data_IF_493534104678
#
_entry.id   IF_493534104678
#
_cell.length_a   1.000
_cell.length_b   1.000
_cell.length_c   1.000
_cell.angle_alpha   90.00
_cell.angle_beta   90.00
_cell.angle_gamma   90.00
#
_symmetry.space_group_name_H-M   'P 1'
#
loop_
_entity.id
_entity.type
_entity.pdbx_description
1 polymer ?
#
# COMPACT_ATOMS: atom_id res chain seq x y z
N UNK A 1 14.55 -12.94 11.16
CA UNK A 1 13.19 -13.46 10.42
C UNK A 1 11.89 -12.32 9.77
N UNK A 2 11.85 -11.16 10.58
CA UNK A 2 10.83 -10.42 10.59
C UNK A 2 10.97 -9.05 9.61
N UNK A 3 11.72 -9.23 9.13
CA UNK A 3 12.29 -7.73 8.41
C UNK A 3 11.60 -7.29 7.11
N UNK A 4 10.78 -8.11 6.99
CA UNK A 4 9.95 -7.19 5.56
C UNK A 4 8.87 -6.59 6.25
N UNK A 5 9.01 -5.31 5.46
CA UNK A 5 7.93 -4.39 5.62
C UNK A 5 6.61 -4.50 6.02
N UNK A 6 5.58 -4.53 6.82
CA UNK A 6 4.35 -4.28 6.62
C UNK A 6 3.68 -3.96 5.30
N UNK A 7 3.94 -2.95 4.91
CA UNK A 7 3.27 -2.60 3.17
C UNK A 7 3.59 -3.53 2.08
N UNK A 8 4.26 -4.29 2.24
CA UNK A 8 5.01 -5.23 1.24
C UNK A 8 4.95 -6.79 1.73
N UNK A 9 3.70 -6.86 2.69
CA UNK A 9 3.05 -8.18 3.18
C UNK A 9 1.21 -8.22 2.07
N UNK A 10 1.58 -9.42 1.79
CA UNK A 10 0.24 -9.74 1.30
C UNK A 10 -0.93 -9.83 2.88
N UNK A 11 -1.94 -8.31 2.58
CA UNK A 11 -2.43 -8.10 3.62
C UNK A 11 -4.22 -9.22 3.61
N UNK A 12 -3.81 -9.68 4.52
CA UNK A 12 -5.44 -10.90 4.49
C UNK A 12 -6.23 -10.62 5.48
N UNK A 13 -7.33 -10.09 5.37
CA UNK A 13 -7.83 -9.17 6.73
C UNK A 13 -9.62 -10.72 6.75
N UNK A 14 -9.76 -10.49 7.93
CA UNK A 14 -10.48 -11.85 8.33
C UNK A 14 -11.95 -11.04 8.94
N UNK A 15 -12.87 -10.94 8.18
CA UNK A 15 -14.53 -10.41 8.39
C UNK A 15 -15.23 -11.62 9.03
N UNK A 16 -16.39 -11.00 9.54
CA UNK A 16 -17.18 -11.78 10.09
C UNK A 16 -18.08 -11.61 11.03
N UNK A 17 -19.26 -11.83 11.75
CA UNK A 17 -20.03 -11.44 12.72
C UNK A 17 -19.42 -11.99 13.81
N UNK A 18 -19.82 -11.10 15.28
CA UNK A 18 -19.48 -11.25 16.45
C UNK A 18 -19.26 -12.87 16.76
N UNK A 19 -18.07 -13.59 17.61
CA UNK A 19 -17.97 -14.45 18.36
C UNK A 19 -18.22 -15.61 16.49
N UNK A 20 -17.45 -15.41 15.58
CA UNK A 20 -18.02 -16.53 14.25
C UNK A 20 -16.67 -17.07 14.56
N UNK A 21 -15.35 -16.97 15.31
CA UNK A 21 -14.21 -16.90 15.82
C UNK A 21 -13.23 -16.90 14.69
N UNK A 22 -13.37 -15.39 14.33
CA UNK A 22 -12.19 -15.15 13.55
C UNK A 22 -11.09 -14.75 14.50
N UNK A 23 -10.61 -14.38 15.62
CA UNK A 23 -9.34 -14.59 15.90
C UNK A 23 -9.10 -15.95 16.46
N UNK A 24 -9.65 -16.79 16.63
CA UNK A 24 -9.35 -18.17 17.03
C UNK A 24 -8.77 -18.60 15.60
N UNK A 25 -9.70 -18.56 14.48
CA UNK A 25 -9.11 -18.90 13.11
C UNK A 25 -7.54 -17.77 12.49
N UNK A 26 -7.63 -16.40 13.35
CA UNK A 26 -6.40 -15.92 13.01
C UNK A 26 -4.99 -16.83 13.68
N UNK A 27 -5.15 -17.18 15.04
CA UNK A 27 -4.36 -18.18 15.74
C UNK A 27 -4.11 -19.27 15.12
N UNK A 28 -5.20 -20.19 14.55
CA UNK A 28 -5.42 -21.74 13.98
C UNK A 28 -4.02 -20.96 12.81
N UNK A 29 -3.93 -20.15 11.66
CA UNK A 29 -3.03 -20.07 10.58
C UNK A 29 -2.39 -19.25 11.15
N UNK A 30 -2.09 -19.20 11.91
CA UNK A 30 -0.56 -18.67 12.21
C UNK A 30 0.18 -19.35 12.97
N UNK A 31 -0.26 -20.19 14.20
CA UNK A 31 0.17 -20.97 14.76
C UNK A 31 0.96 -20.23 15.95
N UNK A 32 -0.22 -19.68 16.51
CA UNK A 32 0.27 -18.36 18.00
C UNK A 32 -1.33 -18.09 18.68
N UNK A 33 -0.57 -19.05 19.68
CA UNK A 33 -1.57 -18.24 20.86
C UNK A 33 -1.64 -16.83 21.42
N UNK A 34 -1.71 -15.92 20.30
CA UNK A 34 -1.34 -14.43 20.97
C UNK A 34 -2.92 -13.21 21.30
N UNK A 35 -3.83 -14.21 20.60
CA UNK A 35 -4.98 -13.32 20.13
C UNK A 35 -5.57 -13.45 21.34
N UNK A 36 -6.07 -12.54 22.11
CA UNK A 36 -6.95 -12.43 23.11
C UNK A 36 -8.03 -13.33 22.58
N UNK A 37 -8.66 -14.54 22.61
CA UNK A 37 -9.69 -15.51 22.66
C UNK A 37 -10.52 -14.73 24.24
N UNK A 38 -10.82 -13.47 24.03
CA UNK A 38 -11.98 -13.63 25.34
C UNK A 38 -13.15 -14.12 25.03
N UNK A 39 -13.81 -14.96 25.89
CA UNK A 39 -14.74 -15.41 26.56
C UNK A 39 -16.14 -13.84 26.71
N UNK A 40 -15.55 -12.88 26.58
CA UNK A 40 -16.21 -11.46 26.81
C UNK A 40 -16.37 -10.90 25.37
N UNK A 41 -18.24 -11.10 24.96
CA UNK A 41 -18.50 -10.89 23.55
C UNK A 41 -17.81 -8.69 23.36
N UNK A 42 -16.77 -8.60 22.33
CA UNK A 42 -16.77 -7.29 21.91
C UNK A 42 -15.21 -7.02 22.53
N UNK A 43 -14.49 -7.57 22.73
CA UNK A 43 -13.41 -7.43 23.01
C UNK A 43 -12.25 -6.74 22.28
N UNK A 44 -12.32 -6.98 20.95
CA UNK A 44 -11.57 -6.30 20.02
C UNK A 44 -11.75 -5.03 19.52
N UNK A 45 -11.08 -4.39 20.03
CA UNK A 45 -11.94 -3.23 19.57
C UNK A 45 -11.08 -2.51 18.03
N UNK A 46 -9.82 -2.38 18.40
CA UNK A 46 -9.01 -2.50 17.46
C UNK A 46 -8.53 -3.96 16.73
N UNK A 47 -8.47 -3.36 14.81
CA UNK A 47 -7.64 -4.62 14.30
C UNK A 47 -6.30 -4.81 15.16
N UNK A 48 -6.25 -6.51 15.69
CA UNK A 48 -5.04 -6.98 15.72
C UNK A 48 -4.30 -7.52 14.47
N UNK A 49 -2.93 -7.54 14.18
CA UNK A 49 -2.08 -7.71 13.07
C UNK A 49 -1.31 -8.54 13.40
N UNK A 50 -0.95 -9.95 12.93
CA UNK A 50 -0.09 -11.23 12.67
C UNK A 50 0.73 -10.91 11.88
N UNK A 51 1.51 -11.09 11.99
CA UNK A 51 3.27 -11.02 10.40
C UNK A 51 3.20 -12.67 10.58
N UNK A 52 3.52 -13.36 9.65
CA UNK A 52 3.73 -14.40 9.16
C UNK A 52 4.46 -14.92 7.93
N UNK A 53 5.74 -15.66 7.38
CA UNK A 53 5.79 -15.91 6.22
C UNK A 53 4.96 -17.34 5.75
N UNK A 54 4.38 -17.46 4.84
CA UNK A 54 3.48 -18.74 4.17
C UNK A 54 4.33 -19.11 2.98
N UNK A 55 4.42 -20.22 3.11
CA UNK A 55 4.90 -20.86 1.88
C UNK A 55 3.89 -21.39 1.13
N UNK A 56 3.76 -21.48 -0.32
CA UNK A 56 4.40 -20.46 -1.11
C UNK A 56 4.11 -18.92 -1.31
N UNK A 57 3.24 -18.24 -0.37
CA UNK A 57 2.56 -17.13 -0.44
C UNK A 57 3.33 -16.26 -0.07
N UNK A 58 4.61 -16.49 0.45
CA UNK A 58 5.74 -15.24 0.91
C UNK A 58 5.34 -14.55 2.36
N UNK A 59 5.23 -13.59 2.60
CA UNK A 59 5.08 -12.47 3.78
C UNK A 59 4.06 -11.95 4.23
N UNK A 60 3.11 -12.26 4.66
CA UNK A 60 1.43 -12.22 4.94
C UNK A 60 1.46 -11.24 6.16
N UNK A 61 0.51 -10.94 6.21
CA UNK A 61 0.01 -9.80 7.42
C UNK A 61 -1.63 -9.98 7.72
N UNK A 62 -2.03 -10.97 8.07
CA UNK A 62 -3.23 -11.83 8.64
C UNK A 62 -3.70 -10.06 9.63
N UNK A 63 -4.97 -10.09 9.39
CA UNK A 63 -6.05 -9.02 10.32
C UNK A 63 -6.96 -9.30 10.84
N UNK A 64 -7.42 -9.39 12.06
CA UNK A 64 -8.27 -9.81 12.99
C UNK A 64 -9.10 -8.33 13.21
N UNK A 65 -10.61 -8.21 12.40
CA UNK A 65 -11.45 -7.29 12.29
C UNK A 65 -12.90 -7.65 13.97
N UNK A 66 -13.06 -6.39 14.44
CA UNK A 66 -13.80 -6.67 14.95
C UNK A 66 -15.23 -6.95 13.86
N UNK A 67 -16.29 -7.50 14.95
CA UNK A 67 -17.61 -8.15 14.40
C UNK A 67 -17.94 -6.75 13.63
N UNK A 68 -18.71 -7.08 12.23
CA UNK A 68 -19.96 -6.50 11.76
C UNK A 68 -20.75 -6.06 12.02
N UNK A 69 -21.60 -7.00 12.82
CA UNK A 69 -22.57 -6.61 13.25
C UNK A 69 -22.91 -6.16 15.09
N UNK A 70 -21.99 -5.68 15.26
CA UNK A 70 -21.91 -4.60 16.63
C UNK A 70 -22.91 -3.31 16.36
N UNK A 71 -23.64 -3.06 16.05
CA UNK A 71 -24.29 -1.81 15.59
C UNK A 71 -25.10 -1.14 17.33
N UNK A 72 -24.51 -1.96 17.75
CA UNK A 72 -25.36 -1.10 19.60
C UNK A 72 -24.19 -0.04 19.97
N UNK A 73 -24.86 0.60 20.38
CA UNK A 73 -24.12 2.28 21.02
C UNK A 73 -23.11 2.84 20.21
N UNK A 74 -22.34 3.78 20.58
CA UNK A 74 -21.38 4.72 19.94
C UNK A 74 -20.28 3.47 19.73
N UNK A 75 -20.17 2.59 20.41
CA UNK A 75 -18.76 1.92 20.56
C UNK A 75 -19.23 0.92 19.06
N UNK A 76 -20.32 0.43 18.62
CA UNK A 76 -20.86 -0.31 17.68
C UNK A 76 -20.58 0.35 16.80
N UNK A 77 -20.83 1.67 16.48
CA UNK A 77 -20.58 2.41 14.85
C UNK A 77 -19.13 2.52 15.10
N UNK A 78 -18.44 2.72 15.62
CA UNK A 78 -16.78 2.94 15.72
C UNK A 78 -16.34 1.61 15.20
N UNK A 79 -16.59 0.32 15.59
CA UNK A 79 -15.82 -0.82 15.36
C UNK A 79 -16.56 -0.90 13.93
N UNK A 80 -17.83 -0.72 13.38
CA UNK A 80 -18.20 -0.93 12.06
C UNK A 80 -17.14 -0.03 11.17
N UNK A 81 -16.99 1.26 11.34
CA UNK A 81 -16.02 1.85 10.77
C UNK A 81 -14.95 1.53 10.60
N UNK A 82 -14.02 1.48 11.73
CA UNK A 82 -12.39 0.52 11.87
C UNK A 82 -12.68 -1.07 10.99
N UNK A 83 -13.78 -1.72 10.89
CA UNK A 83 -13.92 -2.49 10.22
C UNK A 83 -13.71 -2.15 8.45
N UNK A 84 -14.39 -1.29 8.24
CA UNK A 84 -14.81 -0.25 6.77
C UNK A 84 -13.07 0.21 6.44
N UNK A 85 -12.44 0.41 7.31
CA UNK A 85 -10.92 0.92 7.29
C UNK A 85 -9.88 -0.02 6.99
N UNK A 86 -10.58 -1.36 7.54
CA UNK A 86 -9.50 -2.44 7.18
C UNK A 86 -9.88 -3.42 5.80
N UNK A 87 -11.36 -3.21 5.12
CA UNK A 87 -11.31 -2.73 3.81
C UNK A 87 -10.60 -2.46 3.02
N UNK A 88 -10.23 -0.97 2.56
CA UNK A 88 -9.30 0.00 2.38
C UNK A 88 -8.00 -0.58 2.32
N UNK A 89 -7.20 -1.89 3.01
CA UNK A 89 -6.04 -1.85 3.15
C UNK A 89 -5.95 -3.81 2.70
N UNK A 90 -7.22 -4.51 2.71
CA UNK A 90 -7.21 -5.95 2.36
C UNK A 90 -6.94 -6.49 1.09
N UNK A 91 -5.98 -6.90 0.82
CA UNK A 91 -5.43 -7.99 -0.70
C UNK A 91 -6.28 -9.04 -0.85
N UNK A 92 -6.98 -9.50 0.08
CA UNK A 92 -7.54 -11.16 0.28
C UNK A 92 -8.32 -10.61 1.14
N UNK A 93 -9.67 -11.18 1.57
CA UNK A 93 -11.22 -11.13 2.78
C UNK A 93 -11.12 -12.92 2.65
N UNK A 94 -11.31 -13.06 4.01
CA UNK A 94 -11.60 -14.28 4.28
C UNK A 94 -12.75 -13.93 4.99
N UNK A 95 -13.74 -14.21 4.54
CA UNK A 95 -14.96 -14.27 5.30
C UNK A 95 -16.39 -15.60 5.62
N UNK A 96 -16.03 -15.06 7.41
CA UNK A 96 -16.84 -16.38 7.99
C UNK A 96 -18.32 -16.11 7.48
N UNK A 97 -18.87 -17.37 7.16
CA UNK A 97 -19.80 -17.12 7.02
C UNK A 97 -20.88 -17.81 8.04
N UNK A 98 -22.49 -17.35 8.45
CA UNK A 98 -22.88 -17.82 9.15
C UNK A 98 -23.83 -18.51 8.99
N UNK A 99 -25.36 -19.10 9.74
CA UNK A 99 -26.23 -20.06 9.09
C UNK A 99 -26.93 -19.00 8.46
N UNK A 100 -27.41 -17.31 8.73
CA UNK A 100 -28.75 -17.31 8.12
C UNK A 100 -28.12 -16.22 6.91
N UNK A 101 -26.68 -15.89 7.15
CA UNK A 101 -26.46 -15.64 5.55
C UNK A 101 -26.60 -13.84 5.26
N UNK A 102 -27.55 -13.30 5.81
CA UNK A 102 -27.75 -12.29 5.38
C UNK A 102 -26.94 -11.03 5.25
N UNK A 103 -26.32 -10.84 6.42
CA UNK A 103 -24.95 -9.71 6.40
C UNK A 103 -24.05 -10.12 5.34
N UNK A 104 -23.50 -11.10 5.66
CA UNK A 104 -22.07 -11.44 4.52
C UNK A 104 -22.46 -11.37 3.35
N UNK A 105 -23.67 -11.49 2.97
CA UNK A 105 -24.40 -11.52 1.36
C UNK A 105 -23.72 -9.82 1.38
N UNK A 106 -24.47 -8.74 2.18
CA UNK A 106 -24.15 -7.49 1.84
C UNK A 106 -22.53 -6.93 1.95
N UNK A 107 -21.86 -7.65 2.83
CA UNK A 107 -20.42 -7.55 3.27
C UNK A 107 -19.86 -8.39 1.77
N UNK A 108 -20.64 -9.23 1.47
CA UNK A 108 -19.43 -9.93 0.33
C UNK A 108 -19.85 -8.68 -1.26
N UNK A 109 -20.79 -8.47 -1.64
CA UNK A 109 -21.07 -7.27 -2.34
C UNK A 109 -20.62 -5.84 -1.82
N UNK A 110 -20.23 -5.78 -0.91
CA UNK A 110 -19.07 -4.53 -0.69
C UNK A 110 -18.36 -4.82 -0.95
N UNK A 111 -17.32 -6.08 -0.36
CA UNK A 111 -15.70 -6.48 -1.22
C UNK A 111 -15.76 -6.50 -2.28
N UNK A 112 -16.74 -7.18 -2.96
CA UNK A 112 -16.79 -7.64 -4.40
C UNK A 112 -16.57 -6.13 -5.42
N UNK A 113 -17.68 -4.94 -4.82
CA UNK A 113 -17.42 -3.36 -5.43
C UNK A 113 -16.85 -2.80 -5.00
N UNK A 114 -15.32 -3.60 -4.62
CA UNK A 114 -14.49 -2.76 -4.09
C UNK A 114 -13.26 -3.51 -5.15
N UNK A 115 -13.44 -4.97 -5.38
CA UNK A 115 -12.08 -5.84 -6.30
C UNK A 115 -11.41 -6.64 -5.43
N UNK A 116 -12.30 -7.04 -4.31
CA UNK A 116 -11.47 -7.75 -3.24
C UNK A 116 -11.47 -9.27 -3.79
N UNK A 117 -10.62 -10.09 -4.13
CA UNK A 117 -11.04 -11.42 -3.54
C UNK A 117 -11.13 -11.77 -2.38
N UNK A 118 -12.65 -12.57 -2.80
CA UNK A 118 -13.28 -13.12 -1.03
C UNK A 118 -13.45 -14.36 -1.16
N UNK A 119 -12.76 -15.22 0.38
CA UNK A 119 -13.20 -16.62 0.71
C UNK A 119 -13.88 -16.85 1.45
N UNK A 120 -15.17 -17.68 1.13
CA UNK A 120 -15.79 -17.58 2.02
C UNK A 120 -15.50 -18.78 2.83
N UNK A 121 -15.78 -19.23 4.17
CA UNK A 121 -15.33 -19.54 5.62
C UNK A 121 -16.43 -20.62 6.17
N UNK A 122 -17.00 -21.64 6.21
CA UNK A 122 -17.10 -22.57 7.20
C UNK A 122 -16.40 -22.66 8.34
N UNK A 123 -16.60 -21.81 9.82
CA UNK A 123 -15.54 -22.43 10.99
C UNK A 123 -16.63 -23.16 11.89
N UNK A 124 -16.09 -23.84 13.07
CA UNK A 124 -16.35 -24.24 13.94
C UNK A 124 -17.37 -25.94 13.28
N UNK A 125 -16.99 -26.60 12.49
CA UNK A 125 -17.40 -27.62 11.71
C UNK A 125 -17.22 -28.93 12.89
N UNK A 126 -16.35 -28.69 13.68
CA UNK A 126 -16.48 -29.62 15.09
C UNK A 126 -17.70 -29.67 15.66
N UNK A 127 -18.31 -28.86 15.51
CA UNK A 127 -19.55 -28.57 16.63
C UNK A 127 -21.21 -28.61 15.49
N UNK A 128 -21.20 -28.50 14.54
CA UNK A 128 -22.00 -28.70 13.15
C UNK A 128 -22.35 -30.22 12.96
N UNK A 129 -23.53 -30.36 13.23
CA UNK A 129 -24.27 -31.76 12.55
C UNK A 129 -24.67 -31.55 11.18
N UNK A 130 -24.80 -30.03 10.61
CA UNK A 130 -25.56 -30.17 8.88
C UNK A 130 -24.64 -29.36 8.04
N UNK A 131 -23.35 -29.71 8.21
CA UNK A 131 -22.15 -29.37 7.75
C UNK A 131 -22.65 -29.40 5.99
N UNK A 132 -22.86 -30.26 5.50
CA UNK A 132 -23.02 -30.56 4.07
C UNK A 132 -24.10 -29.67 3.53
N UNK A 133 -25.41 -30.00 4.45
CA UNK A 133 -26.56 -28.51 3.87
C UNK A 133 -26.11 -27.61 3.80
N UNK A 134 -25.53 -27.06 4.92
CA UNK A 134 -24.76 -25.61 4.49
C UNK A 134 -24.16 -24.97 3.98
N UNK A 135 -22.79 -25.84 3.35
CA UNK A 135 -21.74 -25.94 2.39
C UNK A 135 -23.03 -25.67 1.10
N UNK A 136 -23.86 -26.87 0.92
CA UNK A 136 -24.81 -26.88 -0.40
C UNK A 136 -25.35 -25.07 -0.74
N UNK A 137 -26.26 -24.76 0.90
CA UNK A 137 -26.98 -23.10 0.42
C UNK A 137 -25.61 -22.15 0.51
N UNK A 138 -24.84 -22.51 0.97
CA UNK A 138 -24.05 -21.31 0.87
C UNK A 138 -23.66 -20.90 -1.07
N UNK A 139 -23.27 -22.47 -1.45
CA UNK A 139 -22.56 -22.53 -2.56
C UNK A 139 -23.89 -21.80 -3.74
N UNK A 140 -25.23 -22.28 -3.31
CA UNK A 140 -26.34 -22.48 -4.45
C UNK A 140 -26.67 -20.24 -3.93
N UNK A 141 -25.93 -20.11 -3.16
CA UNK A 141 -26.36 -18.32 -2.72
C UNK A 141 -25.57 -17.59 -2.91
N UNK A 142 -24.28 -17.93 -3.12
CA UNK A 142 -22.83 -16.92 -3.44
C UNK A 142 -22.48 -17.52 -4.24
N UNK A 143 -22.68 -18.33 -5.29
CA UNK A 143 -21.92 -18.87 -5.95
C UNK A 143 -20.90 -19.94 -5.92
N UNK A 144 -20.18 -20.05 -4.87
CA UNK A 144 -19.08 -20.62 -4.46
C UNK A 144 -19.28 -21.23 -3.46
N UNK A 145 -18.36 -22.40 -3.07
CA UNK A 145 -18.45 -23.13 -2.04
C UNK A 145 -17.85 -22.69 -0.77
N UNK A 146 -17.86 -22.63 0.55
CA UNK A 146 -16.89 -22.66 1.87
C UNK A 146 -16.10 -23.08 1.81
N UNK A 147 -14.86 -22.47 1.94
CA UNK A 147 -13.81 -23.65 2.51
C UNK A 147 -13.91 -24.23 4.28
N UNK A 148 -14.28 -25.67 4.65
CA UNK A 148 -14.96 -25.90 5.85
C UNK A 148 -13.73 -26.34 7.02
N UNK A 149 -13.81 -25.25 7.94
CA UNK A 149 -13.02 -25.66 8.95
C UNK A 149 -13.36 -25.73 10.64
N UNK A 150 -12.72 -26.26 11.31
CA UNK A 150 -12.38 -26.26 12.67
C UNK A 150 -11.08 -25.67 13.23
N UNK A 151 -11.41 -23.86 13.33
CA UNK A 151 -10.33 -23.48 14.03
C UNK A 151 -9.93 -23.98 15.37
N UNK A 152 -10.85 -24.42 16.36
CA UNK A 152 -10.54 -25.17 17.43
C UNK A 152 -9.68 -26.10 17.60
N UNK A 153 -9.76 -27.02 16.54
CA UNK A 153 -9.03 -28.45 16.05
C UNK A 153 -8.18 -28.60 14.92
N UNK A 154 -8.06 -27.29 14.67
CA UNK A 154 -6.95 -27.35 13.53
C UNK A 154 -7.19 -28.01 12.07
N UNK A 155 -8.03 -28.09 11.80
CA UNK A 155 -8.81 -28.99 10.84
C UNK A 155 -9.29 -28.37 9.43
N UNK A 156 -8.60 -28.15 8.42
CA UNK A 156 -9.22 -27.22 7.16
C UNK A 156 -8.43 -26.58 6.61
N UNK A 157 -7.50 -26.44 7.83
CA UNK A 157 -6.63 -24.93 7.31
C UNK A 157 -5.85 -24.54 6.58
N UNK A 158 -5.37 -25.91 5.98
CA UNK A 158 -4.51 -26.42 4.64
C UNK A 158 -5.60 -25.79 3.67
N UNK A 159 -6.67 -26.00 3.27
CA UNK A 159 -7.84 -25.30 2.54
C UNK A 159 -7.55 -23.91 2.33
N UNK A 160 -7.51 -22.73 3.21
CA UNK A 160 -7.55 -21.45 3.45
C UNK A 160 -6.43 -21.08 2.19
N UNK A 161 -4.96 -21.91 2.66
CA UNK A 161 -4.07 -21.42 2.27
C UNK A 161 -4.26 -22.13 0.30
N UNK A 162 -4.74 -22.62 0.27
CA UNK A 162 -5.16 -23.34 -1.17
C UNK A 162 -5.69 -22.09 -2.08
N UNK A 163 -6.83 -21.79 -1.36
CA UNK A 163 -7.95 -21.37 -1.75
C UNK A 163 -7.35 -19.75 -1.79
N UNK A 164 -6.33 -19.45 -1.09
CA UNK A 164 -5.43 -17.85 -1.05
C UNK A 164 -4.48 -18.37 -2.48
N UNK A 165 -4.29 -19.11 -2.50
CA UNK A 165 -2.82 -19.73 -4.07
C UNK A 165 -3.86 -19.26 -4.91
N UNK A 166 -5.27 -19.67 -5.14
CA UNK A 166 -6.36 -20.00 -6.65
C UNK A 166 -6.76 -18.47 -6.38
N UNK A 167 -6.87 -17.70 -5.58
CA UNK A 167 -7.65 -16.46 -6.02
C UNK A 167 -6.48 -15.12 -5.79
N UNK A 168 -5.46 -15.48 -5.86
CA UNK A 168 -4.05 -14.64 -5.95
C UNK A 168 -4.18 -14.19 -7.73
N UNK A 169 -4.18 -13.35 -8.01
CA UNK A 169 -3.65 -13.05 -9.44
C UNK A 169 -2.25 -13.49 -9.61
N UNK A 170 -2.66 -14.22 -11.04
CA UNK A 170 -1.40 -14.76 -11.49
C UNK A 170 0.44 -13.84 -11.54
N UNK A 171 0.21 -12.81 -11.50
CA UNK A 171 1.22 -11.92 -11.63
C UNK A 171 1.21 -11.45 -9.93
N UNK A 172 0.79 -12.22 -8.98
CA UNK A 172 0.87 -11.24 -7.65
C UNK A 172 2.76 -11.75 -7.29
N UNK A 173 2.73 -10.82 -6.52
CA UNK A 173 4.61 -11.03 -6.23
C UNK A 173 5.37 -10.43 -7.55
N UNK A 174 5.23 -9.94 -8.77
CA UNK A 174 6.21 -10.26 -9.72
C UNK A 174 6.27 -8.63 -10.30
N UNK A 175 6.24 -7.12 -9.43
CA UNK A 175 5.78 -6.17 -9.41
C UNK A 175 7.12 -5.99 -9.22
N UNK A 176 7.91 -5.31 -9.81
CA UNK A 176 9.39 -5.02 -9.85
C UNK A 176 9.47 -3.10 -9.69
N UNK A 177 10.53 -2.74 -8.86
CA UNK A 177 10.31 -1.32 -8.63
C UNK A 177 11.04 -0.56 -10.03
N UNK A 178 11.72 -1.45 -10.27
CA UNK A 178 12.45 -1.08 -11.48
C UNK A 178 12.13 -1.09 -13.23
N UNK A 179 11.13 -2.16 -12.91
CA UNK A 179 10.53 -2.89 -13.77
C UNK A 179 11.60 -3.01 -15.26
N UNK A 180 11.60 -2.67 -16.64
CA UNK A 180 12.76 -3.25 -17.29
C UNK A 180 13.56 -2.42 -17.37
N UNK A 181 13.95 -1.56 -16.69
CA UNK A 181 14.76 -0.75 -17.68
C UNK A 181 16.29 -0.89 -17.16
N UNK A 182 16.65 -1.91 -16.07
CA UNK A 182 17.77 -2.56 -15.98
C UNK A 182 17.44 -4.11 -16.04
N UNK A 183 18.49 -4.96 -16.35
CA UNK A 183 18.97 -6.30 -16.76
C UNK A 183 20.20 -6.91 -16.08
N UNK A 184 19.97 -8.27 -16.02
CA UNK A 184 21.76 -8.46 -14.84
C UNK A 184 22.79 -7.62 -16.07
N UNK A 185 23.75 -7.33 -15.08
CA UNK A 185 24.93 -7.01 -15.50
C UNK A 185 25.41 -5.38 -15.92
N UNK A 186 23.90 -4.74 -15.86
CA UNK A 186 23.53 -3.91 -15.91
C UNK A 186 24.13 -2.59 -14.62
N UNK A 187 25.07 -1.52 -15.10
CA UNK A 187 25.30 -0.22 -13.92
C UNK A 187 24.35 0.63 -13.46
N UNK A 188 24.34 0.21 -12.56
CA UNK A 188 23.12 1.49 -12.06
C UNK A 188 23.60 2.20 -10.82
N UNK A 189 23.76 3.57 -10.56
CA UNK A 189 24.66 4.19 -9.95
C UNK A 189 22.81 4.75 -8.94
N UNK A 190 23.15 4.91 -7.56
CA UNK A 190 22.71 4.86 -6.64
C UNK A 190 23.34 6.63 -5.66
N UNK A 191 22.39 7.73 -6.34
CA UNK A 191 22.64 9.16 -5.90
C UNK A 191 21.49 9.25 -4.28
N UNK A 192 22.38 9.43 -3.37
CA UNK A 192 21.19 9.23 -2.23
C UNK A 192 22.03 10.52 -1.34
N UNK A 193 21.51 11.50 -1.04
CA UNK A 193 21.74 12.64 -0.32
C UNK A 193 21.95 12.42 1.35
N UNK A 194 22.36 12.75 2.18
CA UNK A 194 22.26 12.67 3.55
C UNK A 194 20.86 12.97 3.93
N UNK A 195 20.02 12.13 4.06
CA UNK A 195 18.81 12.60 4.86
C UNK A 195 18.16 12.95 6.01
N UNK A 196 18.13 14.23 6.80
CA UNK A 196 17.89 14.12 8.15
C UNK A 196 16.73 13.18 8.38
N UNK A 197 15.67 13.23 7.66
CA UNK A 197 14.53 12.15 8.78
C UNK A 197 15.26 10.34 8.73
N UNK A 198 16.50 9.85 7.81
CA UNK A 198 16.90 8.57 7.68
C UNK A 198 17.35 9.13 9.54
N UNK A 199 17.16 7.83 10.52
CA UNK A 199 18.18 7.76 11.66
C UNK A 199 19.31 7.04 11.12
N UNK A 200 20.44 8.04 11.94
CA UNK A 200 22.07 7.90 11.75
C UNK A 200 22.45 6.10 11.86
N UNK A 201 22.95 5.86 10.64
CA UNK A 201 22.94 4.52 9.81
C UNK A 201 22.30 3.80 9.38
N UNK A 202 21.29 3.85 8.66
CA UNK A 202 20.03 3.38 8.08
C UNK A 202 19.63 4.17 6.76
N UNK A 203 19.44 3.52 5.98
CA UNK A 203 18.94 3.68 4.95
C UNK A 203 17.61 3.43 5.00
N UNK A 204 16.55 4.86 3.96
CA UNK A 204 15.24 4.97 4.02
C UNK A 204 14.83 3.39 2.93
N UNK A 205 13.34 3.25 3.39
CA UNK A 205 12.97 1.81 3.08
C UNK A 205 12.72 1.85 1.53
N UNK A 206 12.44 2.91 0.51
CA UNK A 206 12.75 3.02 -0.46
C UNK A 206 13.83 2.71 -0.92
N UNK A 207 15.26 3.25 -0.66
CA UNK A 207 16.74 3.24 -1.03
C UNK A 207 16.84 1.56 -0.68
N UNK A 208 16.80 0.92 0.32
CA UNK A 208 16.86 -0.78 0.96
C UNK A 208 16.41 -1.24 -0.32
N UNK A 209 15.06 -1.51 -0.66
CA UNK A 209 14.26 -2.15 -1.50
C UNK A 209 14.71 -1.78 -2.92
N UNK A 210 15.13 -1.03 -3.14
CA UNK A 210 15.52 -0.42 -4.64
C UNK A 210 17.08 -1.40 -4.88
N UNK A 211 17.88 -1.72 -3.82
CA UNK A 211 19.01 -1.71 -3.63
C UNK A 211 19.04 -3.55 -3.58
N UNK A 212 18.35 -4.78 -3.22
CA UNK A 212 17.36 -5.20 -3.25
C UNK A 212 17.40 -6.07 -4.48
N UNK A 213 15.90 -4.91 -4.84
CA UNK A 213 15.53 -5.86 -6.08
C UNK A 213 17.16 -5.53 -7.22
N UNK A 214 17.45 -4.54 -7.53
CA UNK A 214 18.96 -4.71 -7.88
C UNK A 214 19.91 -5.51 -8.31
N UNK A 215 19.73 -5.91 -6.74
CA UNK A 215 20.77 -7.31 -6.54
C UNK A 215 20.35 -8.48 -7.30
N UNK A 216 19.00 -9.01 -6.72
CA UNK A 216 17.97 -9.58 -7.19
C UNK A 216 18.07 -9.93 -8.89
N UNK A 217 18.28 -9.01 -9.60
CA UNK A 217 18.77 -8.60 -11.13
C UNK A 217 19.56 -8.70 -11.29
N UNK A 218 20.58 -8.88 -10.69
CA UNK A 218 21.85 -8.93 -10.59
C UNK A 218 23.02 -7.73 -11.20
N UNK A 219 22.38 -6.87 -11.05
CA UNK A 219 22.95 -5.88 -11.60
C UNK A 219 24.11 -5.12 -10.61
N UNK A 220 24.92 -4.48 -11.82
CA UNK A 220 26.45 -4.01 -10.78
C UNK A 220 25.98 -2.78 -10.16
N UNK A 221 25.61 -2.48 -8.45
CA UNK A 221 24.96 -1.21 -7.77
C UNK A 221 26.02 -0.61 -6.94
N UNK A 222 26.62 1.03 -7.78
CA UNK A 222 27.29 1.90 -6.68
C UNK A 222 26.21 2.71 -6.19
N UNK A 223 26.77 3.28 -4.98
CA UNK A 223 26.02 4.20 -4.50
C UNK A 223 26.87 5.53 -3.60
N UNK A 224 26.38 6.61 -4.07
CA UNK A 224 26.74 7.65 -3.06
C UNK A 224 26.22 8.88 -2.79
N UNK A 225 26.77 9.87 -1.80
CA UNK A 225 26.12 10.69 -1.86
C UNK A 225 26.41 12.14 -3.12
N UNK A 226 25.55 12.87 -3.05
CA UNK A 226 25.60 13.87 -3.91
C UNK A 226 26.60 14.31 -4.20
N UNK A 227 27.55 15.06 -3.58
CA UNK A 227 28.94 15.76 -3.22
C UNK A 227 30.15 14.73 -4.35
N UNK A 228 29.69 13.63 -4.07
CA UNK A 228 30.50 12.35 -4.62
C UNK A 228 29.95 11.91 -5.78
N UNK A 229 28.71 12.62 -6.11
CA UNK A 229 28.41 12.01 -7.84
C UNK A 229 30.02 12.08 -8.63
N UNK A 230 30.27 13.18 -9.39
CA UNK A 230 31.62 12.95 -10.02
C UNK A 230 32.76 12.19 -9.88
N UNK A 231 32.90 11.87 -8.98
CA UNK A 231 34.46 11.10 -8.41
C UNK A 231 33.77 9.60 -8.27
N UNK A 232 32.30 9.27 -8.40
CA UNK A 232 31.71 8.35 -8.58
C UNK A 232 31.83 7.95 -10.12
N UNK A 233 31.23 9.00 -10.93
CA UNK A 233 31.15 8.45 -12.17
C UNK A 233 32.24 8.08 -12.78
N UNK A 234 33.71 8.74 -12.13
CA UNK A 234 35.00 8.62 -12.94
C UNK A 234 35.73 7.43 -12.32
N UNK A 235 35.15 6.80 -10.87
CA UNK A 235 35.49 5.82 -11.02
C UNK A 235 34.96 4.30 -11.63
N UNK A 236 33.99 4.48 -12.40
CA UNK A 236 33.42 3.66 -13.29
C UNK A 236 34.07 3.35 -14.43
N UNK A 237 34.25 2.04 -15.05
CA UNK A 237 34.78 1.75 -16.46
C UNK A 237 33.63 2.35 -17.84
N UNK A 238 31.95 2.29 -17.48
CA UNK A 238 31.45 2.94 -18.47
C UNK A 238 30.54 3.84 -17.66
N UNK A 239 29.69 4.40 -18.04
CA UNK A 239 28.90 5.01 -17.79
C UNK A 239 27.60 4.05 -17.10
N UNK A 240 27.14 4.79 -16.15
CA UNK A 240 26.00 3.75 -15.61
C UNK A 240 24.73 4.21 -16.60
N UNK A 241 23.83 3.07 -17.00
CA UNK A 241 22.44 2.81 -17.60
C UNK A 241 21.27 2.97 -16.94
N UNK A 242 21.27 3.36 -15.80
CA UNK A 242 20.60 3.82 -15.00
C UNK A 242 20.65 4.70 -13.83
N UNK A 243 20.67 5.87 -13.36
CA UNK A 243 21.25 6.49 -12.44
C UNK A 243 19.66 7.36 -11.75
N UNK A 244 19.72 6.58 -9.73
CA UNK A 244 18.43 6.42 -9.07
C UNK A 244 18.92 7.52 -8.34
N UNK A 245 17.79 7.97 -7.93
CA UNK A 245 18.11 9.89 -7.14
C UNK A 245 16.86 10.26 -6.10
N UNK A 246 17.36 11.01 -5.15
CA UNK A 246 16.10 11.87 -4.48
C UNK A 246 15.59 12.50 -5.17
N UNK A 247 13.98 13.08 -5.29
CA UNK A 247 13.31 13.84 -5.90
C UNK A 247 14.21 15.20 -5.91
N UNK A 248 14.30 15.39 -4.54
CA UNK A 248 14.95 17.17 -4.20
C UNK A 248 16.26 17.09 -4.81
N UNK A 249 17.30 16.35 -5.66
CA UNK A 249 18.41 16.41 -6.01
C UNK A 249 18.25 16.79 -7.69
N UNK A 250 17.24 16.07 -7.89
CA UNK A 250 17.00 15.86 -9.31
C UNK A 250 17.81 17.40 -10.34
N UNK A 251 17.61 18.45 -9.81
CA UNK A 251 18.39 19.22 -10.69
C UNK A 251 19.91 19.25 -10.51
N UNK A 252 20.50 19.08 -9.77
CA UNK A 252 22.27 18.48 -9.37
C UNK A 252 22.38 17.31 -10.48
N UNK A 253 22.09 16.53 -10.40
CA UNK A 253 22.32 15.34 -10.69
C UNK A 253 22.04 14.85 -12.44
N UNK A 254 20.73 16.09 -12.89
CA UNK A 254 20.92 16.23 -14.27
C UNK A 254 22.04 16.72 -14.81
N UNK A 255 22.33 17.74 -14.46
CA UNK A 255 23.46 18.67 -14.70
C UNK A 255 24.55 17.86 -14.92
N UNK A 256 24.79 17.61 -14.15
CA UNK A 256 25.92 16.41 -14.05
C UNK A 256 26.17 14.82 -14.57
N UNK A 257 25.27 14.14 -14.85
CA UNK A 257 25.18 13.06 -15.49
C UNK A 257 25.24 12.98 -17.07
N UNK A 258 25.79 11.97 -17.34
CA UNK A 258 26.36 11.30 -18.98
C UNK A 258 25.04 11.31 -19.58
N UNK A 259 25.23 12.04 -20.87
CA UNK A 259 24.33 11.93 -21.72
C UNK A 259 23.55 10.54 -22.21
N UNK A 260 24.13 9.55 -21.84
CA UNK A 260 24.07 8.15 -22.46
C UNK A 260 23.33 7.14 -21.11
N UNK A 261 23.08 7.94 -19.85
CA UNK A 261 22.86 7.49 -18.83
C UNK A 261 21.63 8.05 -18.58
N UNK A 262 20.32 7.32 -18.25
CA UNK A 262 19.12 7.73 -18.21
C UNK A 262 18.81 8.28 -16.62
N UNK A 263 17.58 8.77 -16.04
CA UNK A 263 17.86 9.24 -14.74
C UNK A 263 16.26 9.31 -14.49
N UNK A 264 16.14 8.63 -12.85
CA UNK A 264 15.24 8.59 -12.07
C UNK A 264 14.73 8.51 -10.79
N UNK A 265 13.82 8.60 -10.00
CA UNK A 265 14.50 8.87 -8.84
C UNK A 265 13.47 7.90 -8.10
N UNK A 266 13.94 7.50 -6.68
CA UNK A 266 13.21 6.73 -5.85
C UNK A 266 11.49 6.80 -5.62
N UNK A 267 11.04 7.59 -5.32
CA UNK A 267 9.91 8.29 -5.53
C UNK A 267 8.75 7.91 -6.83
N UNK A 268 9.38 8.05 -7.83
CA UNK A 268 9.02 8.22 -8.93
C UNK A 268 8.59 6.07 -9.39
N UNK A 269 9.89 6.00 -9.13
CA UNK A 269 9.55 4.30 -9.19
C UNK A 269 8.78 3.49 -8.48
N UNK A 270 8.83 4.06 -6.72
CA UNK A 270 7.78 4.31 -6.31
C UNK A 270 6.09 4.40 -6.57
N UNK A 271 5.98 5.64 -7.00
CA UNK A 271 4.79 5.85 -7.83
C UNK A 271 4.07 4.64 -8.75
N UNK A 272 5.15 4.08 -9.48
CA UNK A 272 4.60 2.88 -9.90
C UNK A 272 4.23 1.42 -8.84
N UNK A 273 5.32 1.65 -8.55
CA UNK A 273 5.14 0.08 -7.39
C UNK A 273 4.33 0.17 -6.53
N UNK A 274 3.80 0.88 -6.42
CA UNK A 274 2.75 1.28 -4.86
C UNK A 274 1.32 2.02 -5.61
N UNK A 275 1.60 2.43 -7.05
CA UNK A 275 0.03 2.96 -7.18
C UNK A 275 0.08 3.24 -8.74
N UNK A 276 -0.73 4.27 -9.77
CA UNK A 276 -0.46 4.20 -10.86
C UNK A 276 -0.07 5.25 -11.00
N UNK A 277 1.01 5.08 -11.62
CA UNK A 277 2.04 6.11 -12.44
C UNK A 277 1.60 6.95 -13.29
N UNK A 278 0.51 6.19 -14.49
CA UNK A 278 0.19 7.19 -15.10
C UNK A 278 -1.04 8.14 -14.92
N UNK A 279 -1.83 7.24 -13.65
CA UNK A 279 -2.79 8.64 -13.07
C UNK A 279 -1.93 9.73 -12.63
N UNK A 280 -0.94 9.61 -11.65
CA UNK A 280 -0.06 10.37 -11.13
C UNK A 280 0.73 11.42 -12.20
N UNK A 281 1.07 11.03 -13.08
CA UNK A 281 1.53 11.73 -14.54
C UNK A 281 0.54 12.66 -15.11
N UNK A 282 -0.93 12.09 -15.25
CA UNK A 282 -1.57 12.87 -15.85
C UNK A 282 -2.60 14.01 -14.55
N UNK A 283 -2.51 13.48 -13.67
CA UNK A 283 -2.75 14.38 -12.31
C UNK A 283 -2.04 15.66 -11.92
N UNK A 284 -0.17 15.12 -12.20
CA UNK A 284 0.71 16.23 -12.38
C UNK A 284 0.23 17.53 -13.14
N UNK A 285 -0.76 17.16 -14.48
CA UNK A 285 -0.43 18.74 -15.58
C UNK A 285 -1.61 19.58 -15.29
N UNK A 286 -2.26 18.65 -13.74
CA UNK A 286 -3.16 20.06 -13.32
C UNK A 286 -2.43 21.12 -12.20
N UNK A 287 -0.98 20.81 -11.89
CA UNK A 287 -0.47 21.95 -11.47
C UNK A 287 -0.38 23.54 -12.09
N UNK A 288 -0.49 22.84 -13.52
CA UNK A 288 -0.27 24.11 -14.28
C UNK A 288 -1.99 24.93 -15.03
N UNK A 289 -2.51 24.14 -14.59
CA UNK A 289 -4.13 25.20 -14.16
C UNK A 289 -4.52 25.56 -13.22
N UNK A 290 -3.50 25.66 -11.84
CA UNK A 290 -4.07 25.64 -10.82
C UNK A 290 -4.10 27.22 -10.72
N UNK A 291 -4.93 28.20 -9.59
CA UNK A 291 -4.41 29.57 -9.61
C UNK A 291 -4.42 29.95 -8.44
N UNK A 292 -4.21 31.06 -8.25
CA UNK A 292 -4.14 31.33 -6.37
C UNK A 292 -5.57 31.27 -5.90
N UNK A 293 -6.74 31.16 -6.24
CA UNK A 293 -7.99 30.43 -5.63
C UNK A 293 -8.41 28.96 -5.48
N UNK A 294 -7.09 28.29 -6.25
CA UNK A 294 -6.95 26.34 -5.69
C UNK A 294 -6.89 26.30 -5.01
N UNK A 295 -7.64 25.13 -4.09
CA UNK A 295 -7.25 24.83 -3.06
C UNK A 295 -6.57 22.93 -3.55
N UNK A 296 -5.62 22.64 -2.93
CA UNK A 296 -4.58 21.76 -2.83
C UNK A 296 -4.79 20.94 -1.78
N UNK A 297 -5.14 19.29 -1.81
CA UNK A 297 -4.79 18.41 -0.55
C UNK A 297 -3.48 18.00 -0.60
N UNK A 298 -2.98 17.69 0.33
CA UNK A 298 -1.59 17.39 0.87
C UNK A 298 -1.74 16.13 1.22
N UNK A 299 -1.93 15.02 1.22
CA UNK A 299 -2.13 13.36 1.87
C UNK A 299 -0.89 12.69 2.18
N UNK A 300 -0.62 12.93 3.17
CA UNK A 300 0.43 11.87 3.82
C UNK A 300 -0.34 11.01 4.24
N UNK A 301 0.01 9.45 4.13
CA UNK A 301 -0.10 8.23 4.74
C UNK A 301 0.75 8.00 5.88
N UNK A 302 1.52 8.57 5.93
CA UNK A 302 2.40 8.32 7.26
C UNK A 302 2.31 8.82 8.33
N UNK A 303 2.26 8.66 9.28
CA UNK A 303 1.71 9.87 10.53
C UNK A 303 3.58 9.69 11.30
N UNK A 304 4.29 10.90 11.28
CA UNK A 304 5.45 11.05 11.32
C UNK A 304 5.11 12.51 11.91
N UNK A 305 6.01 12.58 13.48
CA UNK A 305 6.50 13.88 13.54
C UNK A 305 6.99 14.70 12.30
N UNK A 306 6.54 16.35 11.87
CA UNK A 306 7.02 16.51 10.83
C UNK A 306 8.54 17.46 11.79
N UNK A 307 9.50 17.49 10.79
CA UNK A 307 10.49 18.56 10.59
C UNK A 307 10.42 19.71 9.71
N UNK A 308 11.57 20.03 10.38
CA UNK A 308 12.05 21.45 9.85
C UNK A 308 11.74 21.55 8.08
N UNK A 309 12.24 20.69 7.62
CA UNK A 309 12.67 20.77 6.17
C UNK A 309 11.54 19.64 5.79
N UNK A 310 10.60 19.37 5.63
CA UNK A 310 9.28 18.25 5.60
C UNK A 310 9.10 18.15 4.07
N UNK A 311 8.98 17.16 3.32
CA UNK A 311 8.58 17.72 1.83
C UNK A 311 7.22 17.93 1.85
N UNK A 312 6.47 17.68 2.41
CA UNK A 312 5.20 17.53 2.02
C UNK A 312 4.51 18.86 2.91
N UNK A 313 5.09 19.36 4.28
CA UNK A 313 4.16 20.32 4.77
C UNK A 313 5.09 21.47 4.54
N UNK A 314 6.64 21.52 3.99
CA UNK A 314 7.37 22.76 3.97
C UNK A 314 7.94 22.71 2.46
N UNK A 315 8.78 21.90 1.74
CA UNK A 315 8.71 21.58 0.45
C UNK A 315 8.30 21.46 -0.52
N UNK A 316 7.01 20.89 -0.95
CA UNK A 316 6.07 21.15 -1.49
C UNK A 316 5.10 22.77 -1.53
N UNK A 317 4.26 22.76 -0.72
CA UNK A 317 4.06 24.05 -0.15
C UNK A 317 4.75 25.16 -0.79
N UNK A 318 5.78 25.35 -0.39
CA UNK A 318 6.59 26.66 -0.80
C UNK A 318 6.91 26.61 -2.47
N UNK A 319 7.18 24.99 -3.42
CA UNK A 319 7.13 25.10 -4.35
C UNK A 319 5.81 25.31 -5.20
N UNK A 320 4.94 24.87 -4.44
CA UNK A 320 3.25 25.52 -5.32
C UNK A 320 3.05 27.33 -5.23
N UNK A 321 3.45 27.27 -3.68
CA UNK A 321 3.43 29.04 -3.82
C UNK A 321 4.07 30.15 -4.19
N UNK A 322 5.46 29.32 -4.23
CA UNK A 322 6.26 30.15 -5.35
C UNK A 322 5.82 30.10 -6.95
N UNK A 323 5.20 29.14 -7.15
CA UNK A 323 4.95 29.14 -9.15
C UNK A 323 2.75 29.74 -9.02
N UNK A 324 2.64 29.58 -8.41
CA UNK A 324 1.13 30.32 -8.41
C UNK A 324 0.49 31.30 -8.14
N UNK A 325 0.94 31.40 -6.42
CA UNK A 325 1.03 32.71 -5.41
C UNK A 325 0.64 32.07 -4.17
N UNK A 326 0.75 33.13 -3.12
CA UNK A 326 0.69 33.09 -2.25
C UNK A 326 -0.57 32.73 -1.09
N UNK A 327 -1.30 33.13 -2.16
CA UNK A 327 -2.79 32.72 -1.24
C UNK A 327 -3.45 31.58 -1.63
N UNK A 328 -2.63 30.37 -2.42
CA UNK A 328 -3.25 29.17 -2.86
C UNK A 328 -3.48 28.61 -1.36
N UNK A 329 -4.80 27.95 -1.31
CA UNK A 329 -4.94 27.01 0.29
C UNK A 329 -4.62 26.03 -0.28
N UNK A 330 -3.57 25.10 0.71
CA UNK A 330 -3.22 23.97 0.77
C UNK A 330 -4.12 23.58 2.13
N UNK A 331 -4.74 22.55 2.09
CA UNK A 331 -4.85 21.14 3.32
C UNK A 331 -4.00 20.24 3.68
N UNK A 332 -3.87 19.62 4.40
CA UNK A 332 -3.35 18.63 5.06
C UNK A 332 -3.68 17.74 5.64
N UNK A 333 -3.59 16.18 5.47
CA UNK A 333 -4.02 15.33 5.99
C UNK A 333 -3.47 13.70 6.07
N UNK A 334 -2.86 13.32 7.29
CA UNK A 334 -2.01 12.31 7.04
C UNK A 334 -3.12 10.70 7.98
N UNK A 335 -2.24 9.87 7.17
CA UNK A 335 -2.91 8.50 7.82
C UNK A 335 -4.20 7.75 7.39
N UNK A 336 -5.15 7.58 8.13
CA UNK A 336 -6.40 6.91 7.52
C UNK A 336 -7.22 8.63 7.57
N UNK A 337 -7.24 9.73 7.80
CA UNK A 337 -7.89 10.92 7.71
C UNK A 337 -8.40 11.33 5.84
N UNK A 338 -8.31 10.88 5.46
CA UNK A 338 -8.48 10.93 3.39
C UNK A 338 -9.60 11.56 3.83
N UNK A 339 -10.61 12.50 3.03
CA UNK A 339 -11.63 13.19 2.89
C UNK A 339 -12.71 12.04 2.25
N UNK A 340 -13.83 11.83 2.52
CA UNK A 340 -14.59 11.16 2.05
C UNK A 340 -15.39 12.18 0.75
N UNK A 341 -15.31 13.41 1.12
CA UNK A 341 -16.09 14.45 0.17
C UNK A 341 -14.45 15.26 -0.39
N UNK A 342 -14.45 14.99 -2.05
CA UNK A 342 -13.07 15.64 -2.45
C UNK A 342 -13.01 17.06 -3.14
N UNK A 343 -14.98 17.13 -3.84
CA UNK A 343 -15.32 18.35 -4.43
C UNK A 343 -14.60 19.28 -4.49
N UNK A 344 -13.63 19.81 -3.34
CA UNK A 344 -13.62 20.86 -2.46
C UNK A 344 -12.09 21.02 -3.32
N UNK A 345 -11.80 20.20 -3.77
CA UNK A 345 -10.14 20.56 -3.76
C UNK A 345 -9.87 20.42 -5.76
N UNK A 346 -8.82 21.10 -6.36
CA UNK A 346 -8.70 21.31 -7.41
C UNK A 346 -7.99 19.77 -8.26
N UNK A 347 -6.64 19.64 -7.02
CA UNK A 347 -5.44 18.62 -6.86
C UNK A 347 -5.55 17.75 -5.62
N UNK A 348 -5.09 16.70 -5.74
CA UNK A 348 -4.37 15.86 -4.79
C UNK A 348 -3.14 15.67 -4.88
N UNK A 349 -1.88 15.59 -3.86
CA UNK A 349 -0.56 15.02 -3.81
C UNK A 349 -0.45 14.37 -3.13
N UNK A 350 -0.09 13.12 -3.19
CA UNK A 350 -0.49 12.05 -2.03
C UNK A 350 1.22 11.96 -1.73
N UNK A 351 1.51 11.15 -0.97
CA UNK A 351 2.89 10.81 -0.34
C UNK A 351 3.24 9.55 -1.45
N UNK A 352 4.69 9.37 -0.67
CA UNK A 352 4.97 7.92 -1.35
C UNK A 352 4.27 6.80 -0.85
N UNK A 353 3.65 6.79 0.50
CA UNK A 353 2.58 5.14 1.13
C UNK A 353 3.90 4.08 1.24
N UNK A 354 5.29 4.35 1.93
CA UNK A 354 6.09 3.83 1.94
C UNK A 354 6.11 2.97 3.10
N UNK A 355 4.86 3.17 3.85
CA UNK A 355 4.38 2.10 5.15
C UNK A 355 2.76 1.90 4.67
N UNK A 356 2.14 1.68 3.65
CA UNK A 356 1.09 1.35 3.79
C UNK A 356 1.11 0.44 2.05
N UNK A 357 0.38 -0.75 1.87
CA UNK A 357 0.30 -1.45 0.73
C UNK A 357 -0.42 -0.54 -0.56
N UNK A 358 0.07 -1.38 -1.79
CA UNK A 358 -0.45 -1.29 -2.76
C UNK A 358 -1.85 -0.87 -3.26
N UNK A 359 -2.58 -1.38 -2.14
CA UNK A 359 -4.28 -2.00 -2.52
C UNK A 359 -4.33 -0.08 -1.84
N UNK A 360 -3.96 0.28 -0.96
CA UNK A 360 -4.48 1.46 -0.32
C UNK A 360 -4.26 2.47 -0.91
N UNK A 361 -3.23 2.64 -1.64
CA UNK A 361 -2.78 3.64 -2.96
C UNK A 361 -4.13 3.84 -3.36
N UNK A 362 -4.27 2.60 -4.47
CA UNK A 362 -5.02 2.38 -5.71
C UNK A 362 -6.67 2.60 -5.53
N UNK A 363 -6.55 2.18 -4.09
CA UNK A 363 -7.93 3.19 -3.87
C UNK A 363 -8.22 3.99 -3.88
N UNK A 364 -7.03 5.27 -2.71
CA UNK A 364 -7.05 6.86 -3.10
C UNK A 364 -7.23 7.20 -4.46
N UNK A 365 -6.94 6.81 -5.50
CA UNK A 365 -6.58 7.17 -6.83
C UNK A 365 -8.04 6.72 -7.50
N UNK A 366 -8.56 5.64 -7.03
CA UNK A 366 -9.90 5.22 -7.50
C UNK A 366 -10.99 6.34 -7.10
N UNK A 367 -11.01 6.63 -5.64
CA UNK A 367 -11.96 7.56 -4.96
C UNK A 367 -11.49 8.94 -5.34
N UNK A 368 -10.18 9.43 -5.68
CA UNK A 368 -10.31 10.61 -6.68
C UNK A 368 -10.78 10.36 -8.11
N UNK A 369 -10.31 9.36 -8.91
CA UNK A 369 -10.84 9.28 -10.23
C UNK A 369 -12.53 9.35 -10.45
N UNK A 370 -12.68 9.08 -9.03
CA UNK A 370 -14.48 8.76 -9.14
C UNK A 370 -15.21 10.18 -9.13
N UNK A 371 -14.63 10.95 -8.31
CA UNK A 371 -14.90 11.94 -8.12
C UNK A 371 -14.27 13.66 -8.73
N UNK A 372 -13.42 12.62 -10.11
CA UNK A 372 -12.68 13.23 -11.16
C UNK A 372 -11.87 14.62 -10.60
N UNK A 373 -11.66 14.32 -9.56
CA UNK A 373 -10.19 15.34 -9.07
C UNK A 373 -9.03 14.87 -9.42
N UNK A 374 -8.09 15.58 -10.07
CA UNK A 374 -6.68 14.85 -10.13
C UNK A 374 -5.82 14.74 -9.16
N UNK A 375 -5.00 13.44 -8.95
CA UNK A 375 -4.04 13.11 -8.09
C UNK A 375 -3.00 13.10 -8.52
N UNK A 376 -1.71 13.42 -8.23
CA UNK A 376 -0.58 12.69 -8.28
C UNK A 376 0.39 12.74 -7.07
N UNK A 377 1.59 12.19 -6.80
CA UNK A 377 2.38 12.17 -6.05
C UNK A 377 3.46 12.83 -5.96
N UNK A 378 4.27 12.88 -4.94
CA UNK A 378 5.27 13.92 -4.23
C UNK A 378 6.52 14.30 -5.31
N UNK A 379 7.11 12.88 -5.46
CA UNK A 379 8.14 12.58 -6.70
C UNK A 379 7.20 12.98 -8.02
N UNK A 380 6.23 13.34 -8.61
CA UNK A 380 6.06 13.76 -9.91
C UNK A 380 5.69 14.96 -9.67
N UNK A 381 4.98 15.21 -8.84
CA UNK A 381 4.77 16.96 -8.30
C UNK A 381 6.19 17.36 -8.36
N UNK A 382 7.58 17.32 -7.57
CA UNK A 382 8.60 17.83 -7.51
C UNK A 382 8.98 17.91 -8.81
N UNK A 383 8.73 16.46 -9.50
CA UNK A 383 9.45 17.08 -11.25
C UNK A 383 8.96 17.89 -12.23
N UNK A 384 7.64 17.80 -11.68
CA UNK A 384 6.91 18.51 -12.62
C UNK A 384 7.03 20.08 -12.08
N UNK A 385 6.70 20.44 -10.70
CA UNK A 385 7.25 21.69 -10.28
C UNK A 385 8.92 21.93 -10.41
N UNK A 386 9.51 21.69 -10.61
CA UNK A 386 11.01 21.62 -11.41
C UNK A 386 11.77 21.79 -12.50
N UNK A 387 10.51 21.62 -13.48
CA UNK A 387 10.18 21.21 -14.74
C UNK A 387 11.20 20.38 -15.53
N UNK A 388 11.38 18.89 -15.11
CA UNK A 388 12.18 18.39 -15.20
C UNK A 388 11.47 16.79 -15.35
N UNK A 389 9.96 16.95 -15.46
CA UNK A 389 9.19 15.82 -15.15
C UNK A 389 9.42 14.87 -17.05
N UNK A 390 9.88 15.47 -17.83
CA UNK A 390 10.07 15.25 -19.16
C UNK A 390 11.22 15.02 -19.43
N UNK A 391 12.21 14.90 -18.63
CA UNK A 391 13.49 14.45 -18.69
C UNK A 391 14.53 13.77 -17.55
N UNK A 392 13.25 12.69 -17.70
CA UNK A 392 13.44 11.81 -16.46
C UNK A 392 12.83 10.23 -17.42
N UNK A 393 13.09 9.25 -16.81
CA UNK A 393 12.83 8.05 -16.98
C UNK A 393 11.58 7.67 -16.11
N UNK A 394 10.13 7.02 -16.43
CA UNK A 394 9.11 6.83 -16.43
C UNK A 394 8.65 5.28 -16.59
N UNK A 395 9.06 4.33 -15.82
CA UNK A 395 8.25 3.19 -16.24
C UNK A 395 6.73 3.10 -16.13
N UNK A 396 5.98 2.76 -17.29
CA UNK A 396 4.34 2.75 -17.14
C UNK A 396 4.27 1.40 -17.59
#
# INVERSE_FOLDING_TARGET
>A
MNNTPRSNRLHIAVFGRRNSGKSSLVNALTGQDTALVSATPGTTTDPVTKAMEVYPLGPCLFIDTPGFDDDEGELGGMRVERTLKTVEKADIALLLYEADGTLEQQWLKLLAAREIPVILILNKADSRQDTASVVLRIEKECGQAPVVVSAKEGTGIQGIFDAILEKLPENFGEQTITGNWVSEGDVVLLVMPQDIQAPKGRLILPQVQTIRELLDKKCLVMSCTTDKLQASLQALARPPKLIITDSQVFPIVYQQKPAESSLTSFSILFAGYKGDINAFVEGAAAIHSLTPQSRVLIAEACTHAPLTEDIGTVKIPRLLRKRIGEELQIDFVSGNDFPKDLSRYDLIIHCGACMFNRKYVLNRIAHARAEHIPITNYGVAIASLTGILDKIVIYR
#
